data_IF_335064292179
#
_entry.id   IF_335064292179
#
_cell.length_a   1.000
_cell.length_b   1.000
_cell.length_c   1.000
_cell.angle_alpha   90.00
_cell.angle_beta   90.00
_cell.angle_gamma   90.00
#
_symmetry.space_group_name_H-M   'P 1'
#
loop_
_entity.id
_entity.type
_entity.pdbx_description
1 polymer ?
#
# COMPACT_ATOMS: atom_id res chain seq x y z
N UNK A 1 2.73 18.36 -0.34
CA UNK A 1 1.56 18.36 -0.91
C UNK A 1 1.07 18.04 0.05
N UNK A 2 -0.28 18.25 0.04
CA UNK A 2 -1.57 17.68 1.26
C UNK A 2 -1.93 16.46 0.70
N UNK A 3 -1.48 15.19 0.94
CA UNK A 3 -1.72 13.87 0.39
C UNK A 3 -3.47 13.13 1.38
N UNK A 4 -3.50 13.64 2.92
CA UNK A 4 -4.14 13.18 3.47
C UNK A 4 -4.22 15.01 4.48
N UNK A 5 -5.31 15.38 4.55
CA UNK A 5 -5.33 16.60 5.68
C UNK A 5 -5.40 16.28 7.11
N UNK A 6 -4.51 15.06 7.94
CA UNK A 6 -4.61 14.46 8.86
C UNK A 6 -2.83 14.41 9.18
N UNK A 7 -2.76 15.40 10.43
CA UNK A 7 -1.28 15.50 10.45
C UNK A 7 -1.31 13.73 11.23
N UNK A 8 0.08 13.38 10.52
CA UNK A 8 0.90 11.91 11.55
C UNK A 8 2.14 12.47 11.62
N UNK A 9 2.31 11.69 12.74
CA UNK A 9 3.62 12.00 13.50
C UNK A 9 3.94 10.11 13.79
N UNK A 10 5.60 10.13 14.31
CA UNK A 10 5.94 9.15 14.84
C UNK A 10 6.73 9.47 16.03
N UNK A 11 6.89 8.97 17.13
CA UNK A 11 7.72 9.47 18.02
C UNK A 11 8.94 8.10 18.15
N UNK A 12 9.93 9.11 18.08
CA UNK A 12 11.30 8.91 17.46
C UNK A 12 11.86 7.61 19.17
N UNK A 13 11.93 8.51 19.61
CA UNK A 13 12.00 8.10 21.30
C UNK A 13 11.48 6.76 21.35
N UNK A 14 9.95 6.77 21.69
CA UNK A 14 9.13 5.38 21.90
C UNK A 14 9.82 4.25 21.05
N UNK A 15 9.51 4.52 19.38
CA UNK A 15 10.10 3.52 18.97
C UNK A 15 11.61 2.76 19.00
N UNK A 16 12.86 3.62 18.94
CA UNK A 16 13.81 3.50 20.02
C UNK A 16 13.39 2.39 21.01
N UNK A 17 12.40 2.77 22.15
CA UNK A 17 12.55 2.05 23.19
C UNK A 17 11.83 0.46 22.92
N UNK A 18 10.85 0.64 22.13
CA UNK A 18 10.09 -0.27 21.75
C UNK A 18 11.12 -1.16 20.88
N UNK A 19 11.94 -0.87 19.97
CA UNK A 19 12.76 -1.64 19.12
C UNK A 19 14.08 -2.43 19.96
N UNK A 20 14.61 -1.63 21.22
CA UNK A 20 15.57 -2.13 22.44
C UNK A 20 14.92 -3.28 23.36
N UNK A 21 13.40 -3.88 22.59
CA UNK A 21 13.05 -4.83 23.97
C UNK A 21 12.12 -6.07 22.79
N UNK A 22 12.53 -5.76 21.82
CA UNK A 22 12.11 -6.44 20.64
C UNK A 22 11.71 -6.49 19.08
N UNK A 23 10.84 -6.63 18.72
CA UNK A 23 10.37 -5.74 16.95
C UNK A 23 9.29 -5.24 17.28
N UNK A 24 9.30 -4.26 16.02
CA UNK A 24 8.54 -3.31 16.38
C UNK A 24 7.61 -3.42 14.43
N UNK A 25 6.23 -3.71 14.86
CA UNK A 25 5.38 -3.62 13.57
C UNK A 25 4.68 -2.32 13.40
N UNK A 26 5.35 -1.85 12.29
CA UNK A 26 4.92 -0.34 11.99
C UNK A 26 3.88 -0.07 10.49
N UNK A 27 2.90 0.47 10.51
CA UNK A 27 2.17 0.68 9.86
C UNK A 27 2.01 2.66 9.06
N UNK A 28 2.40 2.50 8.24
CA UNK A 28 1.83 4.48 8.25
C UNK A 28 2.08 4.20 6.88
N UNK A 29 1.63 5.77 6.18
CA UNK A 29 1.62 6.66 4.81
C UNK A 29 3.01 6.67 4.14
N UNK A 30 2.58 6.29 2.71
CA UNK A 30 4.52 6.23 2.16
C UNK A 30 5.41 7.51 2.16
N UNK A 31 4.56 8.31 2.79
CA UNK A 31 5.39 9.83 2.91
C UNK A 31 6.59 9.89 4.35
N UNK A 32 5.64 9.59 4.97
CA UNK A 32 6.26 8.80 6.23
C UNK A 32 7.56 8.16 6.27
N UNK A 33 7.15 6.74 5.43
CA UNK A 33 8.25 5.86 5.09
C UNK A 33 9.66 6.81 4.26
N UNK A 34 9.29 7.71 3.46
CA UNK A 34 10.29 8.50 2.42
C UNK A 34 10.94 9.39 4.10
N UNK A 35 9.97 10.00 4.34
CA UNK A 35 10.97 10.51 5.49
C UNK A 35 11.97 9.80 6.55
N UNK A 36 10.89 9.01 6.80
CA UNK A 36 11.86 8.10 7.98
C UNK A 36 13.13 7.52 7.16
N UNK A 37 13.49 7.03 5.67
CA UNK A 37 14.31 6.85 5.43
C UNK A 37 15.25 7.95 4.77
N UNK A 38 15.00 9.28 4.58
CA UNK A 38 15.57 10.65 4.39
C UNK A 38 16.36 10.66 5.72
N UNK A 39 15.89 10.63 7.22
CA UNK A 39 16.36 10.83 7.91
C UNK A 39 17.26 9.80 9.07
N UNK A 40 17.66 8.56 8.14
CA UNK A 40 18.71 7.74 7.93
C UNK A 40 17.73 6.80 9.25
N UNK A 41 16.49 6.63 9.51
CA UNK A 41 16.34 5.75 10.67
C UNK A 41 16.33 4.31 10.37
N UNK A 42 16.26 4.16 8.94
CA UNK A 42 16.45 2.79 8.30
C UNK A 42 18.11 2.14 8.22
N UNK A 43 19.02 3.34 8.31
CA UNK A 43 19.97 2.80 8.58
C UNK A 43 20.55 2.43 10.20
N UNK A 44 20.03 2.56 10.64
CA UNK A 44 20.03 2.42 12.23
C UNK A 44 19.41 1.10 12.90
N UNK A 45 18.35 0.57 11.94
CA UNK A 45 17.66 -0.59 12.12
C UNK A 45 17.31 -2.04 11.45
N UNK A 46 17.79 -2.63 11.56
CA UNK A 46 17.62 -4.14 10.76
C UNK A 46 15.83 -4.23 10.18
N UNK A 47 15.77 -3.41 9.37
CA UNK A 47 14.10 -2.75 8.62
C UNK A 47 13.71 -4.03 7.41
N UNK A 48 12.60 -4.65 7.57
CA UNK A 48 12.25 -5.34 6.15
C UNK A 48 10.96 -4.20 5.98
N UNK A 49 10.87 -3.46 4.99
CA UNK A 49 10.10 -2.46 4.00
C UNK A 49 9.28 -3.19 3.57
N UNK A 50 7.81 -3.00 3.25
CA UNK A 50 6.66 -3.92 2.34
C UNK A 50 5.61 -2.83 2.21
N UNK A 51 5.56 -2.89 0.44
CA UNK A 51 4.86 -2.02 0.08
C UNK A 51 3.49 -2.58 -0.57
N UNK A 52 2.11 -2.53 -0.05
CA UNK A 52 0.80 -3.44 -0.51
C UNK A 52 0.58 -2.48 -1.84
N UNK A 53 0.63 -3.22 -2.74
CA UNK A 53 -0.17 -2.55 -4.14
C UNK A 53 -1.31 -2.76 -4.51
N UNK A 54 -2.26 -2.36 -5.21
CA UNK A 54 -3.77 -2.26 -5.74
C UNK A 54 -3.49 -2.80 -7.33
N UNK A 55 -1.92 -3.48 -7.61
CA UNK A 55 -2.03 -3.62 -9.09
C UNK A 55 -0.56 -4.27 -8.89
N UNK A 56 -0.25 -5.41 -9.75
CA UNK A 56 1.29 -6.31 -10.22
C UNK A 56 2.22 -5.19 -11.34
N UNK A 57 3.24 -5.24 -11.35
CA UNK A 57 3.93 -4.83 -11.93
C UNK A 57 3.71 -5.55 -13.76
N UNK A 58 3.01 -6.66 -13.55
CA UNK A 58 2.41 -7.53 -15.01
C UNK A 58 1.50 -6.92 -15.49
N UNK A 59 0.26 -5.92 -14.59
CA UNK A 59 -0.86 -5.61 -15.20
C UNK A 59 -0.61 -3.82 -15.57
N UNK A 60 0.39 -3.54 -14.37
CA UNK A 60 0.79 -1.76 -15.17
C UNK A 60 1.63 -2.47 -16.22
N UNK A 61 2.18 -3.00 -16.67
CA UNK A 61 3.24 -3.17 -17.85
C UNK A 61 1.89 -3.68 -18.83
N UNK A 62 0.97 -4.51 -18.47
CA UNK A 62 0.33 -4.75 -19.75
C UNK A 62 -0.55 -3.30 -20.19
N UNK A 63 -1.62 -2.99 -19.15
CA UNK A 63 -1.93 -1.87 -19.26
C UNK A 63 -1.92 -0.30 -19.58
N UNK A 64 -0.04 -0.43 -19.26
CA UNK A 64 0.31 0.65 -20.70
C UNK A 64 0.69 0.00 -21.87
N UNK A 65 0.72 -1.31 -21.99
CA UNK A 65 0.69 -1.85 -23.89
C UNK A 65 -0.45 -1.92 -24.94
N UNK A 66 -1.60 -1.81 -24.04
CA UNK A 66 -3.31 -1.67 -24.48
C UNK A 66 -2.95 -0.93 -25.42
N UNK A 67 -3.99 -0.84 -26.61
CA UNK A 67 -4.53 -0.10 -27.52
C UNK A 67 -6.38 0.22 -27.73
N UNK A 68 -6.58 1.14 -27.47
CA UNK A 68 -6.17 2.71 -27.49
C UNK A 68 -4.97 2.87 -26.14
N UNK A 69 -4.19 3.61 -26.47
CA UNK A 69 -3.69 3.80 -24.82
C UNK A 69 -4.49 4.80 -23.86
N UNK A 70 -4.35 3.86 -22.57
CA UNK A 70 -5.37 3.88 -21.69
C UNK A 70 -4.02 5.07 -21.28
N UNK A 71 -4.88 6.21 -20.20
CA UNK A 71 -4.84 6.82 -19.05
C UNK A 71 -4.12 6.13 -17.97
N UNK A 72 -2.78 5.70 -17.53
CA UNK A 72 -2.73 4.56 -16.29
C UNK A 72 -3.11 5.48 -15.06
N UNK A 73 -2.83 6.87 -14.70
CA UNK A 73 -3.38 7.34 -13.74
C UNK A 73 -4.96 7.24 -13.08
N UNK A 74 -5.56 7.58 -14.42
CA UNK A 74 -6.89 7.56 -14.31
C UNK A 74 -7.56 6.14 -14.16
N UNK A 75 -7.21 5.32 -14.38
CA UNK A 75 -7.38 4.10 -14.29
C UNK A 75 -7.05 3.69 -12.95
N UNK A 76 -5.82 3.69 -12.01
CA UNK A 76 -5.48 3.73 -10.78
C UNK A 76 -6.58 4.36 -9.95
N UNK A 77 -6.95 5.69 -10.42
CA UNK A 77 -7.65 6.82 -9.48
C UNK A 77 -9.37 5.82 -9.49
N UNK A 78 -9.85 5.49 -10.70
CA UNK A 78 -11.02 4.99 -10.54
C UNK A 78 -10.71 3.42 -9.99
N UNK A 79 -9.88 3.04 -9.85
CA UNK A 79 -9.48 1.48 -9.09
C UNK A 79 -9.27 2.09 -7.83
N UNK A 80 -8.84 2.76 -7.12
CA UNK A 80 -8.73 2.81 -5.99
C UNK A 80 -10.09 4.26 -5.22
N UNK A 81 -11.19 4.53 -6.54
CA UNK A 81 -12.37 5.23 -5.85
C UNK A 81 -13.11 3.97 -5.75
N UNK A 82 -13.30 2.98 -6.52
CA UNK A 82 -14.34 2.08 -5.96
C UNK A 82 -14.34 1.17 -4.53
N UNK A 83 -12.74 1.24 -4.74
CA UNK A 83 -12.15 0.35 -3.57
C UNK A 83 -12.24 1.31 -2.14
N UNK A 84 -12.39 2.42 -2.01
CA UNK A 84 -12.57 3.04 -1.21
C UNK A 84 -14.33 3.61 -0.89
N UNK A 85 -14.85 3.51 -2.05
CA UNK A 85 -16.33 3.71 -1.64
C UNK A 85 -16.66 2.22 -1.57
N UNK A 86 -16.30 1.22 -1.68
CA UNK A 86 -17.25 -0.16 -1.28
C UNK A 86 -16.66 -0.05 0.44
N UNK A 87 -15.33 0.16 0.89
CA UNK A 87 -14.61 0.43 2.20
C UNK A 87 -15.53 1.39 3.32
N UNK A 88 -15.84 2.49 2.35
CA UNK A 88 -16.68 3.30 3.25
C UNK A 88 -18.28 2.91 3.92
N UNK A 89 -18.58 2.75 2.75
CA UNK A 89 -19.88 2.37 2.66
C UNK A 89 -20.13 0.47 3.38
N UNK A 90 -19.51 0.03 3.89
CA UNK A 90 -19.37 -1.11 4.38
C UNK A 90 -19.26 -0.46 5.78
N UNK A 91 -18.50 0.45 6.20
CA UNK A 91 -18.51 0.83 7.17
C UNK A 91 -19.40 1.99 8.16
N UNK A 92 -20.14 2.76 7.11
CA UNK A 92 -21.02 4.02 7.64
C UNK A 92 -22.18 3.64 7.44
N UNK A 93 -22.09 2.42 6.31
CA UNK A 93 -23.78 2.22 5.68
C UNK A 93 -23.81 3.55 4.54
N UNK A 94 -24.33 4.47 5.11
CA UNK A 94 -24.76 5.49 4.58
C UNK A 94 -23.32 6.57 4.18
N UNK A 95 -23.34 7.12 2.85
CA UNK A 95 -22.07 8.26 2.95
C UNK A 95 -22.70 9.43 2.71
N UNK A 96 -21.87 10.37 3.29
CA UNK A 96 -22.21 11.76 3.67
C UNK A 96 -21.22 12.72 2.25
N UNK A 97 -21.75 13.56 2.03
CA UNK A 97 -20.81 14.64 0.87
C UNK A 97 -19.55 14.74 1.20
N UNK A 98 -19.14 14.98 2.78
CA UNK A 98 -17.39 14.76 3.35
C UNK A 98 -17.01 13.51 3.26
N UNK A 99 -17.86 12.67 3.17
CA UNK A 99 -17.21 10.67 3.14
C UNK A 99 -16.98 10.68 0.91
N UNK A 100 -17.44 11.15 1.08
CA UNK A 100 -17.40 11.17 -0.91
C UNK A 100 -16.32 12.24 -1.72
N UNK A 101 -15.86 13.33 -0.66
CA UNK A 101 -15.19 14.27 -1.19
C UNK A 101 -13.59 13.20 -0.46
N UNK A 102 -13.83 12.94 0.79
CA UNK A 102 -12.35 12.34 1.21
C UNK A 102 -12.26 11.37 0.03
N UNK A 103 -12.97 10.74 -0.07
CA UNK A 103 -13.06 9.14 -1.17
C UNK A 103 -12.16 9.85 -2.58
N UNK A 104 -12.16 10.75 -3.03
CA UNK A 104 -12.06 11.38 -4.14
C UNK A 104 -10.53 12.07 -4.17
N UNK A 105 -10.02 12.46 -2.50
CA UNK A 105 -8.71 13.08 -2.70
C UNK A 105 -7.76 11.72 -2.46
N UNK A 106 -8.36 10.69 -1.64
CA UNK A 106 -7.52 10.16 -1.57
C UNK A 106 -7.40 8.54 -2.61
N UNK A 107 -8.58 9.05 -3.71
CA UNK A 107 -8.42 7.79 -5.11
C UNK A 107 -7.31 8.99 -5.98
N UNK A 108 -7.59 10.19 -6.04
CA UNK A 108 -6.53 10.84 -6.78
C UNK A 108 -4.94 11.02 -6.83
N UNK A 109 -4.78 10.51 -5.05
CA UNK A 109 -3.37 10.83 -4.50
C UNK A 109 -3.13 8.99 -4.91
N UNK A 110 -3.61 7.82 -5.20
CA UNK A 110 -2.72 6.82 -5.32
C UNK A 110 -1.83 6.81 -6.14
N UNK A 111 -1.69 7.40 -7.46
CA UNK A 111 -0.82 7.05 -8.54
C UNK A 111 0.44 7.52 -8.15
N UNK A 112 0.19 8.52 -6.84
CA UNK A 112 1.10 9.13 -6.60
C UNK A 112 1.93 8.38 -5.04
N UNK A 113 1.60 8.16 -4.67
CA UNK A 113 1.26 6.85 -3.22
C UNK A 113 1.93 5.63 -3.42
N UNK A 114 1.67 5.29 -5.01
CA UNK A 114 2.46 4.13 -5.76
C UNK A 114 3.91 3.91 -5.94
N UNK A 115 3.97 5.16 -6.48
CA UNK A 115 5.52 5.90 -6.66
C UNK A 115 6.36 5.85 -5.48
N UNK A 116 6.13 6.00 -4.54
CA UNK A 116 7.02 5.25 -3.36
C UNK A 116 7.34 3.55 -2.88
N UNK A 117 6.75 2.75 -3.89
CA UNK A 117 6.36 1.53 -3.95
C UNK A 117 8.46 1.33 -4.37
N UNK A 118 8.99 1.94 -5.02
CA UNK A 118 10.59 2.17 -5.29
C UNK A 118 11.36 2.29 -4.30
N UNK A 119 11.18 2.52 -2.98
CA UNK A 119 11.85 2.83 -1.99
C UNK A 119 11.72 1.58 -0.79
N UNK A 120 10.91 0.98 -1.04
CA UNK A 120 10.47 -0.50 -0.41
C UNK A 120 11.08 -1.63 -0.88
N UNK A 121 11.61 -2.30 0.17
CA UNK A 121 12.72 -3.90 -0.34
C UNK A 121 11.84 -4.75 -1.01
N UNK A 122 10.27 -4.58 -0.88
CA UNK A 122 9.33 -5.12 -1.58
C UNK A 122 8.11 -5.29 -1.78
N UNK A 123 7.92 -5.17 -2.95
CA UNK A 123 5.61 -4.78 -3.52
C UNK A 123 5.29 -5.92 -3.08
N UNK A 124 4.16 -6.47 -2.40
CA UNK A 124 3.21 -7.49 -2.60
C UNK A 124 1.83 -6.96 -3.18
N UNK A 125 1.49 -7.57 -4.33
CA UNK A 125 0.50 -7.38 -5.08
C UNK A 125 -0.83 -7.64 -4.28
N UNK A 126 -2.35 -6.68 -3.80
CA UNK A 126 -3.27 -7.63 -3.42
C UNK A 126 -4.61 -6.65 -3.97
N UNK A 127 -5.01 -7.84 -4.85
CA UNK A 127 -6.32 -7.53 -5.53
C UNK A 127 -7.97 -7.47 -4.42
N UNK A 128 -7.74 -8.12 -3.60
CA UNK A 128 -8.66 -7.84 -2.37
C UNK A 128 -9.02 -6.62 -1.90
N UNK A 129 -7.39 -6.19 -1.51
CA UNK A 129 -7.21 -4.97 -0.34
C UNK A 129 -8.19 -5.17 0.99
N UNK A 130 -7.81 -4.37 1.95
CA UNK A 130 -8.64 -4.70 3.49
C UNK A 130 -9.97 -4.88 3.53
N UNK A 131 -10.72 -4.49 2.73
CA UNK A 131 -12.22 -4.81 3.72
C UNK A 131 -12.83 -5.75 2.18
N UNK A 132 -11.72 -6.68 1.16
CA UNK A 132 -12.60 -7.59 0.56
C UNK A 132 -13.16 -8.85 1.68
N UNK A 133 -13.93 -9.35 1.00
CA UNK A 133 -14.89 -10.82 1.88
C UNK A 133 -13.54 -12.11 2.06
N UNK A 134 -12.74 -11.68 1.38
CA UNK A 134 -11.59 -13.08 1.10
C UNK A 134 -10.55 -12.85 2.31
N UNK A 135 -10.57 -11.62 3.10
CA UNK A 135 -10.56 -11.92 4.51
C UNK A 135 -10.57 -12.26 5.82
N UNK A 136 -12.17 -12.28 5.82
CA UNK A 136 -12.99 -12.34 6.69
C UNK A 136 -14.49 -13.34 6.82
N UNK A 137 -14.57 -13.79 5.25
CA UNK A 137 -15.86 -14.54 5.35
C UNK A 137 -15.58 -16.13 5.68
N UNK A 138 -14.66 -16.63 5.92
CA UNK A 138 -14.19 -17.86 6.59
C UNK A 138 -13.49 -18.14 7.43
N UNK A 139 -13.07 -19.10 8.03
CA UNK A 139 -11.87 -19.21 9.16
C UNK A 139 -10.48 -19.21 8.57
N UNK A 140 -10.30 -19.38 7.52
CA UNK A 140 -9.26 -18.48 6.52
C UNK A 140 -9.16 -17.78 5.93
N UNK A 141 -8.33 -16.79 5.55
CA UNK A 141 -8.48 -16.22 4.49
C UNK A 141 -8.43 -16.80 3.51
N UNK A 142 -8.81 -16.15 2.01
CA UNK A 142 -8.95 -17.11 0.54
C UNK A 142 -8.63 -15.98 -0.42
N UNK A 143 -8.74 -16.65 -2.15
CA UNK A 143 -8.23 -15.23 -2.92
C UNK A 143 -6.54 -15.00 -2.75
N UNK A 144 -6.63 -13.23 -3.09
CA UNK A 144 -5.06 -12.57 -2.88
C UNK A 144 -5.15 -12.41 -1.68
N UNK A 145 -5.53 -12.15 -0.69
CA UNK A 145 -5.73 -11.85 1.01
C UNK A 145 -5.13 -13.28 1.26
N UNK A 146 -5.36 -14.04 0.92
CA UNK A 146 -4.06 -15.17 1.62
C UNK A 146 -3.07 -15.69 1.36
N UNK A 147 -3.19 -14.95 -0.28
CA UNK A 147 -1.39 -15.01 -0.78
C UNK A 147 -0.26 -14.13 -0.36
N UNK A 148 -1.13 -12.74 -0.24
CA UNK A 148 -0.45 -11.74 0.48
C UNK A 148 0.25 -12.15 2.00
N UNK A 149 -1.04 -12.32 2.47
CA UNK A 149 -0.53 -12.87 4.47
C UNK A 149 0.69 -13.97 3.97
N UNK A 150 0.06 -14.80 2.89
CA UNK A 150 1.34 -16.11 2.83
C UNK A 150 2.94 -15.12 2.50
N UNK A 151 2.44 -14.95 1.76
CA UNK A 151 4.16 -13.30 1.14
C UNK A 151 4.38 -12.76 2.30
N UNK A 152 3.56 -12.28 2.97
CA UNK A 152 4.12 -11.41 4.58
C UNK A 152 4.92 -12.12 5.32
N UNK A 153 4.25 -13.12 5.63
CA UNK A 153 4.87 -14.49 6.25
C UNK A 153 6.29 -14.72 6.21
N UNK A 154 6.51 -15.39 4.51
CA UNK A 154 7.47 -15.76 4.21
C UNK A 154 9.08 -14.44 4.10
N UNK A 155 8.47 -13.32 4.14
CA UNK A 155 9.46 -12.07 4.49
C UNK A 155 9.90 -12.34 5.31
N UNK A 156 9.08 -12.02 6.74
CA UNK A 156 9.27 -12.16 7.55
C UNK A 156 10.53 -13.20 8.30
N UNK A 157 10.43 -14.49 7.91
CA UNK A 157 11.22 -15.68 7.62
C UNK A 157 12.66 -15.52 6.89
N UNK A 158 12.42 -14.17 6.38
CA UNK A 158 13.84 -13.72 5.56
C UNK A 158 13.95 -15.09 4.43
N UNK A 159 12.59 -15.15 3.50
CA UNK A 159 12.57 -16.15 2.55
C UNK A 159 11.72 -14.88 1.38
N UNK A 160 11.86 -15.01 -0.04
CA UNK A 160 11.29 -14.47 -1.06
C UNK A 160 10.43 -15.23 -1.13
N UNK A 161 8.76 -14.94 -0.98
CA UNK A 161 8.04 -15.02 -2.07
C UNK A 161 8.02 -15.10 -3.12
N UNK A 162 7.15 -15.89 -4.40
CA UNK A 162 6.93 -15.65 -5.98
C UNK A 162 6.48 -14.32 -6.29
N UNK A 163 5.68 -13.94 -5.36
CA UNK A 163 4.45 -12.84 -5.77
C UNK A 163 5.37 -11.37 -4.88
N UNK A 164 6.76 -11.58 -4.40
CA UNK A 164 6.88 -10.05 -4.18
C UNK A 164 7.57 -9.55 -5.20
N UNK A 165 7.58 -8.83 -5.56
CA UNK A 165 8.19 -7.95 -6.50
C UNK A 165 8.94 -6.44 -5.84
N UNK A 166 10.00 -6.42 -7.21
CA UNK A 166 10.66 -4.84 -7.10
C UNK A 166 10.26 -4.31 -8.37
N UNK A 167 10.15 -3.37 -8.15
CA UNK A 167 9.60 -2.34 -9.21
C UNK A 167 10.58 -1.02 -9.37
N UNK A 168 10.90 -0.92 -10.41
CA UNK A 168 12.17 0.25 -11.08
C UNK A 168 11.72 1.16 -11.32
N UNK A 169 12.24 2.42 -11.02
CA UNK A 169 11.77 3.72 -10.39
C UNK A 169 10.96 4.29 -12.02
N UNK A 170 10.98 3.73 -13.22
CA UNK A 170 10.63 4.13 -14.37
C UNK A 170 9.05 3.07 -14.69
N UNK A 171 8.69 2.34 -13.73
CA UNK A 171 7.34 1.62 -13.93
C UNK A 171 6.08 2.40 -14.14
N UNK A 172 6.38 3.35 -12.84
CA UNK A 172 4.94 4.61 -13.25
C UNK A 172 5.03 6.08 -13.75
N UNK A 173 6.58 5.82 -14.24
CA UNK A 173 6.88 7.04 -15.34
C UNK A 173 5.84 7.19 -16.39
N UNK A 174 4.95 8.15 -16.72
CA UNK A 174 4.51 8.50 -18.12
C UNK A 174 4.99 9.22 -19.14
#
# INVERSE_FOLDING_TARGET
MEIRGDLQAVDLSAMEHCLARGDLFFEANPVMIDAMITHGIYDKTNTLSIFLSPLSREEIEFLKAVKPKIALGEFITDLMRRKLLRRTQRQKAILSLPDLQNIEVRAASALMEMRFATLYDHVLPNHDGEDCDNWYASYHPIGDARKAMAAFAQLLQGKTPHIAETWPDNLLST
#
